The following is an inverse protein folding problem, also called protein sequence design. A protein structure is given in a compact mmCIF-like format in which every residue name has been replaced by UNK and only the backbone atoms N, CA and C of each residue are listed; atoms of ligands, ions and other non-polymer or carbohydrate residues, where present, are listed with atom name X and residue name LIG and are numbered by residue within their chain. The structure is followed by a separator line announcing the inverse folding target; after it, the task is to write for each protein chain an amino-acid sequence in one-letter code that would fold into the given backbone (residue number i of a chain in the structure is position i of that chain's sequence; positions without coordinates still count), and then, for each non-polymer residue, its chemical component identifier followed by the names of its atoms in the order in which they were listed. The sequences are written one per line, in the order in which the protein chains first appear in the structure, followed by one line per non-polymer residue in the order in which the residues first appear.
data_IF_448919036829
#
_entry.id   IF_448919036829
#
_cell.length_a   1.000
_cell.length_b   1.000
_cell.length_c   1.000
_cell.angle_alpha   90.00
_cell.angle_beta   90.00
_cell.angle_gamma   90.00
#
_symmetry.space_group_name_H-M   'P 1'
#
loop_
_entity.id
_entity.type
_entity.pdbx_description
1 polymer ?
#
# COMPACT_ATOMS: atom_id res chain seq x y z
N UNK A 1 2.88 28.26 -4.70
CA UNK A 1 3.01 27.34 -3.60
C UNK A 1 4.29 26.57 -3.60
N UNK A 2 4.91 26.83 -2.19
CA UNK A 2 5.91 25.62 -2.13
C UNK A 2 4.83 24.16 -1.43
N UNK A 3 5.15 23.38 -1.78
CA UNK A 3 4.19 22.10 -1.38
C UNK A 3 4.54 21.47 0.01
N UNK A 4 3.62 21.80 0.71
CA UNK A 4 3.44 21.71 2.36
C UNK A 4 4.57 20.28 2.84
N UNK A 5 4.42 18.92 1.98
CA UNK A 5 4.87 17.56 2.04
C UNK A 5 6.26 17.82 1.65
N UNK A 6 6.76 18.85 1.02
CA UNK A 6 8.20 19.51 0.62
C UNK A 6 8.90 20.51 2.20
N UNK A 7 8.24 20.98 2.71
CA UNK A 7 8.49 21.91 3.54
C UNK A 7 9.62 21.80 4.65
N UNK A 8 10.63 21.75 4.78
CA UNK A 8 11.51 21.67 5.90
C UNK A 8 10.81 22.37 7.71
N UNK A 9 9.89 21.82 8.02
CA UNK A 9 9.17 22.03 9.08
C UNK A 9 9.62 20.86 10.60
N UNK A 10 9.73 21.39 11.36
CA UNK A 10 9.66 20.86 12.90
C UNK A 10 8.35 19.79 12.86
N UNK A 11 7.35 19.68 12.54
CA UNK A 11 6.68 19.50 12.79
C UNK A 11 5.30 19.46 10.97
N UNK A 12 5.03 18.31 10.81
CA UNK A 12 4.26 18.20 9.40
C UNK A 12 3.49 19.22 9.68
N UNK A 13 2.94 20.18 8.14
CA UNK A 13 1.77 20.72 8.22
C UNK A 13 0.34 20.50 7.67
N UNK A 14 -0.26 19.81 8.94
CA UNK A 14 -0.92 18.91 8.24
C UNK A 14 -2.33 19.66 8.00
N UNK A 15 -2.58 20.95 8.53
CA UNK A 15 -3.35 22.26 7.90
C UNK A 15 -3.57 22.18 6.35
N UNK A 16 -2.50 21.94 6.00
CA UNK A 16 -2.14 22.45 4.58
C UNK A 16 -1.99 21.87 3.64
N UNK A 17 -1.74 20.13 4.09
CA UNK A 17 -1.68 19.28 2.60
C UNK A 17 -2.95 19.09 2.71
N UNK A 18 -3.08 18.96 1.17
CA UNK A 18 -4.73 18.68 0.40
C UNK A 18 -3.99 17.78 -0.44
N UNK A 19 -5.28 17.04 -1.22
CA UNK A 19 -4.64 16.19 -2.07
C UNK A 19 -4.37 16.07 -3.41
N UNK A 20 -4.05 17.80 -4.01
CA UNK A 20 -3.46 17.63 -5.21
C UNK A 20 -2.04 17.56 -4.98
N UNK A 21 -1.49 18.02 -3.70
CA UNK A 21 0.14 18.11 -2.83
C UNK A 21 0.57 16.81 -2.80
N UNK A 22 0.03 15.47 -3.20
CA UNK A 22 0.31 14.04 -2.82
C UNK A 22 1.22 14.11 -4.04
N UNK A 23 0.56 13.52 -5.11
CA UNK A 23 1.55 12.70 -6.10
C UNK A 23 2.53 13.90 -6.59
N UNK A 24 2.66 14.82 -6.85
CA UNK A 24 4.39 15.93 -7.16
C UNK A 24 4.90 15.68 -5.77
N UNK A 25 4.75 15.85 -4.64
CA UNK A 25 5.10 15.69 -3.70
C UNK A 25 5.81 14.36 -3.44
N UNK A 26 5.52 13.16 -4.31
CA UNK A 26 5.95 11.63 -3.88
C UNK A 26 6.61 11.79 -5.04
N UNK A 27 6.49 12.15 -6.16
CA UNK A 27 7.11 12.29 -7.45
C UNK A 27 8.73 12.64 -7.52
N UNK A 28 8.79 13.92 -6.09
CA UNK A 28 10.02 14.74 -5.99
C UNK A 28 10.60 13.92 -5.17
N UNK A 29 10.17 13.43 -4.23
CA UNK A 29 10.92 12.87 -3.22
C UNK A 29 11.53 11.59 -3.61
N UNK A 30 10.48 10.69 -4.41
CA UNK A 30 11.15 9.78 -4.87
C UNK A 30 12.15 9.55 -6.27
N UNK A 31 12.10 10.92 -6.59
CA UNK A 31 13.26 10.74 -7.55
C UNK A 31 14.48 11.48 -7.09
N UNK A 32 14.26 12.29 -5.75
CA UNK A 32 15.79 12.22 -5.28
C UNK A 32 16.00 11.04 -4.49
N UNK A 33 15.43 10.51 -3.45
CA UNK A 33 15.83 8.87 -2.99
C UNK A 33 16.60 7.85 -4.39
N UNK A 34 15.86 7.64 -5.08
CA UNK A 34 16.51 7.08 -6.47
C UNK A 34 17.97 7.58 -6.86
N UNK A 35 17.76 8.95 -7.14
CA UNK A 35 19.13 9.62 -7.16
C UNK A 35 20.21 9.38 -5.77
N UNK A 36 20.17 9.00 -5.02
CA UNK A 36 21.14 9.34 -3.43
C UNK A 36 21.17 7.63 -3.51
N UNK A 37 20.49 6.86 -4.16
CA UNK A 37 20.70 5.24 -3.68
C UNK A 37 21.88 5.24 -5.27
N UNK A 38 21.45 5.92 -6.26
CA UNK A 38 22.14 5.55 -7.15
C UNK A 38 23.77 6.25 -6.99
N UNK A 39 23.77 7.27 -6.42
CA UNK A 39 25.05 8.13 -5.32
C UNK A 39 26.10 6.92 -4.92
N UNK A 40 25.37 6.24 -3.28
CA UNK A 40 25.76 6.00 -2.83
C UNK A 40 26.47 4.43 -3.13
N UNK A 41 25.66 3.79 -3.97
CA UNK A 41 26.23 2.35 -4.72
C UNK A 41 27.14 2.54 -5.57
N UNK A 42 27.63 3.92 -6.10
CA UNK A 42 28.73 4.15 -7.13
C UNK A 42 29.94 3.47 -6.59
N UNK A 43 31.04 2.82 -7.36
CA UNK A 43 32.28 1.90 -6.56
C UNK A 43 33.13 2.94 -6.07
N UNK A 44 33.08 4.39 -6.38
CA UNK A 44 33.88 5.32 -5.86
C UNK A 44 33.33 5.78 -4.17
N UNK A 45 31.91 5.65 -4.54
CA UNK A 45 31.38 5.47 -3.04
C UNK A 45 32.01 5.33 -1.94
N UNK A 46 32.94 5.99 -0.62
CA UNK A 46 32.82 5.39 0.55
C UNK A 46 31.76 4.54 1.18
N UNK A 47 32.53 3.00 1.47
CA UNK A 47 31.50 1.99 2.41
C UNK A 47 31.22 3.16 3.56
N UNK A 48 30.86 3.83 4.00
CA UNK A 48 31.27 4.32 5.71
C UNK A 48 29.93 4.81 5.71
N UNK A 49 29.50 4.21 7.02
CA UNK A 49 28.37 4.62 7.68
C UNK A 49 27.78 6.00 7.69
N UNK A 50 28.84 6.88 8.11
CA UNK A 50 28.32 8.31 8.05
C UNK A 50 28.10 9.27 6.62
N UNK A 51 28.60 8.61 5.63
CA UNK A 51 28.86 9.11 4.48
C UNK A 51 27.16 8.43 4.02
N UNK A 52 27.08 7.55 3.78
CA UNK A 52 26.06 6.91 3.01
C UNK A 52 25.01 7.41 3.98
N UNK A 53 24.40 7.41 5.78
CA UNK A 53 23.58 7.66 6.14
C UNK A 53 23.57 9.53 5.55
N UNK A 54 24.27 9.96 5.47
CA UNK A 54 24.18 11.55 4.66
C UNK A 54 23.79 11.86 3.32
N UNK A 55 23.79 10.95 2.90
CA UNK A 55 22.86 11.14 1.62
C UNK A 55 21.61 10.03 1.61
N UNK A 56 21.68 8.68 1.46
CA UNK A 56 20.54 7.82 1.41
C UNK A 56 19.67 8.05 2.34
N UNK A 57 20.31 8.12 3.76
CA UNK A 57 19.33 7.99 4.99
C UNK A 57 18.54 9.57 4.95
N UNK A 58 18.92 10.27 4.72
CA UNK A 58 18.24 12.10 4.98
C UNK A 58 17.05 12.13 3.83
N UNK A 59 17.84 11.30 2.39
CA UNK A 59 16.74 11.32 1.50
C UNK A 59 15.24 10.20 1.43
N UNK A 60 15.85 9.34 2.36
CA UNK A 60 15.07 8.74 2.59
C UNK A 60 14.16 8.87 3.84
N UNK A 61 14.57 9.47 4.73
CA UNK A 61 13.33 9.97 5.67
C UNK A 61 12.94 10.74 5.17
N UNK A 62 13.22 11.60 4.09
CA UNK A 62 12.02 13.11 3.95
C UNK A 62 11.10 12.07 3.06
N UNK A 63 11.41 10.90 2.54
CA UNK A 63 10.20 10.63 1.71
C UNK A 63 9.42 9.59 2.81
N UNK A 64 9.52 8.95 4.22
CA UNK A 64 9.08 8.43 5.07
C UNK A 64 8.28 9.17 5.69
N UNK A 65 9.06 10.69 6.02
CA UNK A 65 8.33 11.79 7.04
C UNK A 65 7.31 12.30 6.18
N UNK A 66 7.14 12.74 4.32
CA UNK A 66 6.18 13.26 3.51
C UNK A 66 4.95 12.00 3.50
N UNK A 67 5.59 10.64 3.25
CA UNK A 67 4.47 9.80 3.05
C UNK A 67 3.71 9.20 4.16
N UNK A 68 4.27 8.95 5.38
CA UNK A 68 3.83 9.33 6.95
C UNK A 68 2.92 9.92 7.25
N UNK A 69 3.12 11.40 6.30
CA UNK A 69 1.80 12.46 6.87
C UNK A 69 0.74 12.17 6.09
N UNK A 70 0.95 11.94 4.84
CA UNK A 70 -0.44 11.56 3.75
C UNK A 70 -0.98 10.25 4.20
N UNK A 71 -0.49 8.97 4.97
CA UNK A 71 -0.62 8.22 5.30
C UNK A 71 -1.67 8.06 6.69
N UNK A 72 -0.83 8.87 7.29
CA UNK A 72 -1.66 9.51 9.02
C UNK A 72 -3.25 9.96 8.71
N UNK A 73 -3.37 11.31 8.00
CA UNK A 73 -4.54 11.74 6.96
C UNK A 73 -5.29 10.83 6.54
N UNK A 74 -4.87 9.74 5.65
CA UNK A 74 -6.07 8.67 4.94
C UNK A 74 -6.14 7.88 5.99
N UNK A 75 -5.75 7.66 7.58
CA UNK A 75 -6.36 6.93 8.40
C UNK A 75 -7.25 7.79 9.70
N UNK A 76 -6.82 8.94 9.51
CA UNK A 76 -7.71 9.98 10.70
C UNK A 76 -8.44 10.81 9.90
N UNK A 77 -8.31 11.04 8.99
CA UNK A 77 -9.20 12.47 8.34
C UNK A 77 -9.23 12.56 6.35
N UNK A 78 -9.49 11.10 6.82
CA UNK A 78 -9.98 10.84 5.19
C UNK A 78 -10.92 11.44 4.11
N UNK A 79 -10.69 12.09 3.23
CA UNK A 79 -11.58 11.89 2.38
C UNK A 79 -11.26 11.24 0.74
N UNK A 80 -13.14 11.57 0.00
CA UNK A 80 -12.57 10.57 -1.63
C UNK A 80 -11.49 11.27 -2.12
N UNK A 81 -10.95 12.49 -1.67
CA UNK A 81 -9.88 12.98 -2.86
C UNK A 81 -8.46 12.42 -2.55
N UNK A 82 -8.72 12.54 -0.90
CA UNK A 82 -7.35 12.32 -0.59
C UNK A 82 -7.35 10.40 -0.66
N UNK A 83 -8.19 9.96 -0.26
CA UNK A 83 -7.81 8.73 -0.40
C UNK A 83 -7.71 8.12 -2.16
N UNK A 84 -8.00 9.16 -3.28
CA UNK A 84 -7.76 8.69 -4.79
C UNK A 84 -6.00 9.26 -5.11
N UNK A 85 -5.72 10.13 -4.32
CA UNK A 85 -4.85 10.53 -4.09
C UNK A 85 -3.25 9.57 -3.40
N UNK A 86 -3.95 8.87 -2.74
CA UNK A 86 -3.26 7.83 -2.02
C UNK A 86 -2.87 6.65 -2.79
N UNK A 87 -4.31 6.04 -3.01
CA UNK A 87 -4.13 5.26 -3.94
C UNK A 87 -3.35 4.85 -5.52
N UNK A 88 -3.26 6.23 -5.80
CA UNK A 88 -2.96 6.79 -6.93
C UNK A 88 -0.76 6.19 -6.70
N UNK A 89 -0.57 7.11 -5.59
CA UNK A 89 1.04 6.77 -5.18
C UNK A 89 1.78 5.61 -4.44
N UNK A 90 0.49 5.14 -3.75
CA UNK A 90 1.11 3.94 -2.70
C UNK A 90 1.93 2.65 -3.63
N UNK A 91 1.37 2.23 -5.01
CA UNK A 91 2.10 1.31 -5.54
C UNK A 91 3.78 1.54 -5.99
N UNK A 92 4.50 2.70 -6.40
CA UNK A 92 5.25 3.21 -6.50
C UNK A 92 6.15 3.78 -5.04
N UNK A 93 5.76 4.15 -3.92
CA UNK A 93 5.99 3.96 -2.60
C UNK A 93 6.71 2.92 -2.16
N UNK A 94 5.63 1.63 -2.66
CA UNK A 94 5.67 0.61 -1.77
C UNK A 94 7.04 -0.11 -2.83
N UNK A 95 6.76 0.12 -4.59
CA UNK A 95 8.02 -0.75 -5.29
C UNK A 95 9.78 -0.23 -4.64
N UNK A 96 9.83 0.96 -4.38
CA UNK A 96 10.83 1.85 -3.76
C UNK A 96 11.45 1.35 -2.86
N UNK A 97 10.62 0.87 -1.93
CA UNK A 97 11.36 0.14 -0.29
C UNK A 97 11.46 -0.92 -0.24
N UNK A 98 10.65 -1.81 -1.36
CA UNK A 98 11.08 -3.09 -2.00
C UNK A 98 12.23 -2.94 -2.66
N UNK A 99 12.16 -2.55 -3.54
CA UNK A 99 13.73 -2.71 -4.88
C UNK A 99 14.68 -2.01 -3.47
N UNK A 100 14.82 -0.47 -2.28
CA UNK A 100 16.05 -0.41 -1.66
C UNK A 100 16.26 -1.63 -0.56
N UNK A 101 15.47 -2.09 -0.16
CA UNK A 101 15.60 -3.44 0.73
C UNK A 101 16.01 -4.60 0.36
N UNK A 102 16.16 -4.97 -1.15
CA UNK A 102 16.87 -5.92 -2.09
C UNK A 102 18.05 -5.63 -2.80
N UNK A 103 18.26 -4.22 -2.95
CA UNK A 103 19.54 -3.56 -3.66
C UNK A 103 20.96 -4.68 -3.19
N UNK A 104 21.71 -4.71 -4.12
CA UNK A 104 22.74 -6.07 -4.22
C UNK A 104 24.16 -4.78 -3.95
N UNK A 105 24.05 -3.86 -4.38
CA UNK A 105 25.06 -2.81 -4.47
C UNK A 105 25.24 -2.17 -3.18
N UNK A 106 23.83 -2.03 -2.50
CA UNK A 106 23.93 -1.17 -1.11
C UNK A 106 24.23 -2.32 -0.48
N UNK A 107 23.82 -3.63 -0.40
CA UNK A 107 24.18 -4.53 0.56
C UNK A 107 25.77 -4.56 0.26
N UNK A 108 26.75 -4.69 -0.52
CA UNK A 108 28.07 -4.81 -0.79
C UNK A 108 28.50 -3.48 -0.15
N UNK A 109 27.83 -2.36 0.06
CA UNK A 109 28.19 -1.00 0.91
C UNK A 109 27.99 -1.41 2.09
N UNK A 110 27.04 -1.62 1.89
CA UNK A 110 27.33 -2.09 4.03
C UNK A 110 27.49 -3.26 4.79
N UNK A 111 28.35 -4.07 3.86
CA UNK A 111 28.90 -5.51 4.24
C UNK A 111 30.45 -4.69 4.55
N UNK A 112 30.69 -3.82 3.21
CA UNK A 112 32.09 -3.59 3.44
C UNK A 112 32.30 -2.22 4.57
N UNK A 113 31.21 -1.86 5.52
CA UNK A 113 31.60 -1.40 6.42
C UNK A 113 32.56 -1.62 7.55
N UNK A 114 33.72 -1.00 7.91
CA UNK A 114 34.00 -0.74 9.49
C UNK A 114 33.53 -0.90 10.61
N UNK A 115 32.76 -2.06 10.86
CA UNK A 115 32.23 -2.47 11.92
C UNK A 115 32.88 -1.72 13.41
N UNK A 116 34.48 -1.81 13.29
CA UNK A 116 35.19 -1.12 14.45
C UNK A 116 35.02 0.36 14.82
N UNK A 117 34.73 1.47 13.39
CA UNK A 117 34.73 2.52 13.56
C UNK A 117 32.98 3.02 13.97
N UNK A 118 32.30 2.27 14.05
CA UNK A 118 30.82 2.50 14.66
C UNK A 118 30.27 2.33 15.97
N UNK A 119 29.80 3.37 16.43
CA UNK A 119 29.17 3.50 18.01
C UNK A 119 28.44 2.01 17.87
N UNK A 120 27.47 2.19 19.26
CA UNK A 120 26.87 0.78 19.52
C UNK A 120 25.03 1.10 19.06
N UNK A 121 24.83 2.17 18.68
CA UNK A 121 23.45 2.06 17.90
C UNK A 121 23.45 1.75 16.98
N UNK A 122 24.70 2.73 16.14
CA UNK A 122 25.15 2.32 14.39
C UNK A 122 25.80 0.69 14.38
N UNK A 123 26.52 0.25 15.13
CA UNK A 123 26.36 -1.14 15.10
C UNK A 123 25.12 -2.27 15.08
N UNK A 124 24.50 -1.97 15.72
CA UNK A 124 22.66 -2.66 16.08
C UNK A 124 22.13 -2.39 14.90
N UNK A 125 21.92 -0.97 14.12
CA UNK A 125 21.14 -0.41 13.43
C UNK A 125 22.00 -1.21 11.88
N UNK A 126 23.22 -1.10 11.44
CA UNK A 126 24.20 -2.08 10.87
C UNK A 126 23.75 -3.71 10.76
N UNK A 127 23.97 -4.06 11.64
CA UNK A 127 23.49 -5.95 12.29
C UNK A 127 22.03 -6.17 11.65
N UNK A 128 21.01 -4.85 11.97
CA UNK A 128 19.50 -5.14 11.47
C UNK A 128 19.74 -4.65 9.85
N UNK A 129 20.64 -3.79 9.64
CA UNK A 129 19.96 -3.64 8.19
C UNK A 129 21.10 -5.29 7.05
N UNK A 130 21.97 -5.26 7.48
CA UNK A 130 22.27 -6.68 6.52
C UNK A 130 21.67 -7.77 6.90
N UNK A 131 20.86 -7.79 8.11
CA UNK A 131 20.03 -8.93 8.19
C UNK A 131 18.86 -9.05 7.70
N UNK A 132 18.54 -7.69 7.60
CA UNK A 132 17.42 -7.22 6.43
C UNK A 132 17.76 -7.61 5.05
N UNK A 133 18.93 -7.57 4.26
CA UNK A 133 19.15 -7.80 3.04
C UNK A 133 19.30 -9.42 3.19
N UNK A 134 19.96 -10.12 3.92
CA UNK A 134 20.04 -11.46 3.83
C UNK A 134 19.11 -11.89 3.58
N UNK A 135 17.78 -11.55 4.44
CA UNK A 135 16.59 -11.61 4.51
C UNK A 135 15.33 -11.40 2.97
N UNK A 136 16.37 -10.40 2.01
CA UNK A 136 15.79 -10.29 0.69
C UNK A 136 16.27 -11.38 -0.12
N UNK A 137 17.37 -12.52 0.23
CA UNK A 137 18.18 -13.04 -0.52
C UNK A 137 19.20 -12.24 -1.04
N UNK A 138 19.77 -11.62 -0.38
CA UNK A 138 20.76 -11.12 -1.32
C UNK A 138 22.61 -11.69 -0.97
N UNK A 139 22.36 -12.66 -0.42
CA UNK A 139 23.37 -13.66 -0.25
C UNK A 139 23.54 -15.16 -1.03
N UNK A 140 21.90 -15.06 -1.36
CA UNK A 140 21.80 -15.84 -2.35
C UNK A 140 22.63 -16.34 -3.84
N UNK A 141 23.32 -17.48 -4.09
CA UNK A 141 24.16 -17.65 -4.94
C UNK A 141 23.48 -18.74 -6.04
N UNK A 142 23.74 -18.53 -7.49
CA UNK A 142 23.46 -20.17 -8.25
C UNK A 142 22.12 -19.71 -8.66
N UNK A 143 21.32 -21.06 -8.74
CA UNK A 143 20.13 -21.50 -8.83
C UNK A 143 19.18 -20.99 -8.06
N UNK A 144 19.66 -21.00 -6.73
CA UNK A 144 18.57 -20.48 -5.43
C UNK A 144 18.49 -19.11 -5.96
N UNK A 145 19.65 -18.30 -6.34
CA UNK A 145 19.04 -16.58 -6.43
C UNK A 145 18.22 -16.54 -7.56
N UNK A 146 18.54 -17.49 -8.90
CA UNK A 146 17.84 -17.38 -9.86
C UNK A 146 16.37 -17.49 -9.18
N UNK A 147 15.95 -18.89 -8.73
CA UNK A 147 15.03 -19.52 -8.46
C UNK A 147 14.10 -18.04 -6.82
N UNK A 148 14.53 -17.20 -6.60
CA UNK A 148 14.75 -16.50 -5.49
C UNK A 148 13.91 -15.35 -5.63
N UNK A 149 14.54 -14.79 -6.84
CA UNK A 149 14.02 -13.78 -8.40
C UNK A 149 12.99 -14.07 -8.82
N UNK A 150 12.29 -15.26 -9.64
CA UNK A 150 11.40 -15.39 -10.13
C UNK A 150 10.14 -15.53 -8.96
N UNK A 151 10.36 -16.04 -7.78
CA UNK A 151 9.28 -15.88 -6.48
C UNK A 151 9.13 -14.59 -6.63
N UNK A 152 10.27 -13.65 -6.11
CA UNK A 152 9.71 -11.95 -5.65
C UNK A 152 9.24 -11.63 -6.88
N UNK A 153 9.05 -11.60 -8.27
CA UNK A 153 8.42 -11.23 -9.02
C UNK A 153 7.26 -11.49 -9.27
N UNK A 154 6.73 -12.50 -9.41
CA UNK A 154 5.79 -13.72 -9.17
C UNK A 154 4.84 -13.65 -7.97
N UNK A 155 5.39 -13.63 -6.97
CA UNK A 155 4.34 -12.92 -5.65
C UNK A 155 3.90 -11.33 -5.73
N UNK A 156 4.50 -10.52 -6.42
CA UNK A 156 4.48 -9.04 -6.62
C UNK A 156 3.11 -9.07 -7.93
N UNK A 157 3.11 -9.96 -8.46
CA UNK A 157 2.32 -9.87 -10.12
C UNK A 157 1.23 -10.50 -8.63
N UNK A 158 1.24 -11.72 -8.40
CA UNK A 158 0.10 -12.18 -7.56
C UNK A 158 -0.85 -11.40 -6.71
N UNK A 159 0.25 -10.45 -5.80
CA UNK A 159 0.16 -9.53 -4.60
C UNK A 159 -1.10 -8.55 -5.26
N UNK A 160 -0.66 -8.18 -6.65
CA UNK A 160 -1.28 -6.76 -7.49
C UNK A 160 -2.32 -7.57 -7.89
N UNK A 161 -2.40 -8.96 -8.83
CA UNK A 161 -3.83 -9.38 -8.85
C UNK A 161 -4.66 -9.26 -7.77
N UNK A 162 -4.02 -10.22 -6.37
CA UNK A 162 -5.41 -10.03 -5.54
C UNK A 162 -5.90 -8.84 -5.10
N UNK A 163 -5.45 -7.78 -5.37
CA UNK A 163 -5.92 -6.56 -4.98
C UNK A 163 -6.89 -5.80 -5.69
N UNK A 164 -6.50 -6.23 -7.24
CA UNK A 164 -7.23 -5.79 -8.29
C UNK A 164 -8.52 -6.43 -8.47
N UNK A 165 -8.90 -7.48 -8.23
CA UNK A 165 -9.60 -8.49 -7.66
C UNK A 165 -10.35 -8.21 -6.77
N UNK A 166 -9.92 -8.23 -5.83
CA UNK A 166 -11.05 -7.47 -4.63
C UNK A 166 -11.46 -6.30 -4.74
N UNK A 167 -10.73 -5.35 -5.25
CA UNK A 167 -11.53 -3.95 -5.62
C UNK A 167 -12.46 -4.11 -7.04
N UNK A 168 -12.11 -4.92 -7.68
CA UNK A 168 -13.45 -4.89 -8.65
C UNK A 168 -14.70 -5.71 -8.35
N UNK A 169 -14.17 -6.84 -7.19
CA UNK A 169 -15.41 -7.41 -7.24
C UNK A 169 -16.01 -6.64 -5.84
N UNK A 170 -15.67 -5.07 -5.12
CA UNK A 170 -16.53 -4.25 -4.68
C UNK A 170 -16.80 -3.19 -5.48
N UNK A 171 -16.28 -3.24 -6.46
CA UNK A 171 -17.06 -2.42 -7.64
C UNK A 171 -17.73 -2.79 -8.46
N UNK A 172 -18.00 -4.06 -8.59
CA UNK A 172 -18.78 -4.63 -9.44
C UNK A 172 -20.21 -5.08 -8.96
N UNK A 173 -20.41 -4.95 -7.50
CA UNK A 173 -21.86 -5.12 -6.53
C UNK A 173 -22.27 -3.58 -6.60
N UNK A 174 -23.56 -3.41 -7.01
CA UNK A 174 -24.59 -2.73 -6.08
C UNK A 174 -26.27 -3.50 -6.63
N UNK A 175 -26.62 -2.75 -5.16
CA UNK A 175 -28.03 -2.70 -4.67
C UNK A 175 -29.12 -1.51 -4.62
N UNK A 176 -29.86 -1.69 -5.25
CA UNK A 176 -30.44 -0.56 -5.67
C UNK A 176 -31.86 -1.12 -4.38
N UNK A 177 -31.81 -0.26 -3.07
CA UNK A 177 -32.72 -0.79 -2.20
C UNK A 177 -33.91 0.65 -2.33
N UNK A 178 -35.30 -0.35 -1.77
CA UNK A 178 -36.21 0.76 -1.39
C UNK A 178 -36.20 2.11 -0.35
N UNK A 179 -36.89 2.79 -0.24
CA UNK A 179 -37.06 3.74 0.95
C UNK A 179 -37.30 3.04 2.15
N UNK A 180 -38.38 2.03 2.47
CA UNK A 180 -38.59 1.17 3.86
C UNK A 180 -37.73 0.56 4.13
N UNK A 181 -36.24 -0.46 3.04
CA UNK A 181 -34.97 -1.14 3.61
C UNK A 181 -34.43 -0.36 4.34
N UNK A 182 -34.12 0.79 4.24
CA UNK A 182 -33.25 1.95 5.21
C UNK A 182 -33.69 1.91 6.19
N UNK A 183 -34.15 1.82 7.26
CA UNK A 183 -35.25 1.95 7.70
C UNK A 183 -33.86 1.98 9.21
N UNK A 184 -33.55 3.31 9.86
CA UNK A 184 -32.58 3.35 10.68
C UNK A 184 -30.96 3.60 10.27
N UNK A 185 -31.26 3.90 8.55
CA UNK A 185 -29.81 4.38 8.09
C UNK A 185 -29.43 5.62 8.27
N UNK A 186 -28.01 6.23 8.76
CA UNK A 186 -27.91 7.38 8.77
C UNK A 186 -29.19 8.70 7.88
N UNK A 187 -29.55 9.37 7.82
CA UNK A 187 -29.87 10.51 6.55
C UNK A 187 -28.98 10.94 5.59
N UNK A 188 -27.84 10.98 5.73
CA UNK A 188 -26.48 11.21 5.12
C UNK A 188 -25.95 10.36 3.55
N UNK A 189 -26.13 9.38 4.91
CA UNK A 189 -26.15 7.89 3.89
C UNK A 189 -27.44 7.70 3.19
N UNK A 190 -28.38 7.57 3.60
CA UNK A 190 -29.47 7.91 2.29
C UNK A 190 -29.56 8.71 1.24
N UNK A 191 -29.22 10.07 1.87
CA UNK A 191 -29.05 10.96 1.09
C UNK A 191 -27.86 10.62 -0.66
N UNK A 192 -26.93 10.27 0.13
CA UNK A 192 -25.41 10.26 -0.86
C UNK A 192 -26.07 9.13 -1.59
N UNK A 193 -27.02 7.66 -1.46
CA UNK A 193 -26.94 6.69 -1.72
C UNK A 193 -28.21 6.77 -3.01
N UNK A 194 -29.11 8.22 -2.42
CA UNK A 194 -30.39 8.39 -3.92
C UNK A 194 -29.13 8.98 -4.48
N UNK A 195 -28.57 10.25 -4.63
CA UNK A 195 -27.89 10.89 -5.51
C UNK A 195 -27.00 9.65 -6.25
N UNK A 196 -26.08 8.48 -5.91
CA UNK A 196 -25.24 7.98 -6.49
C UNK A 196 -26.66 7.08 -7.78
N UNK A 197 -27.63 6.60 -7.03
CA UNK A 197 -28.82 5.92 -7.95
C UNK A 197 -29.00 6.80 -8.83
N UNK A 198 -29.88 7.90 -8.72
CA UNK A 198 -30.08 9.08 -9.74
C UNK A 198 -28.85 9.40 -10.52
N UNK A 199 -27.94 9.45 -10.69
CA UNK A 199 -26.43 9.69 -11.34
C UNK A 199 -26.25 8.65 -12.38
N UNK A 200 -26.97 6.98 -11.99
CA UNK A 200 -27.14 6.17 -12.76
C UNK A 200 -28.46 5.92 -13.99
N UNK A 201 -29.27 6.90 -13.28
CA UNK A 201 -30.54 6.68 -14.28
C UNK A 201 -31.82 5.71 -13.41
N UNK A 202 -31.46 5.44 -11.91
CA UNK A 202 -32.35 4.38 -11.43
C UNK A 202 -32.81 4.78 -10.17
N UNK A 203 -33.88 3.90 -9.81
CA UNK A 203 -34.47 4.49 -8.51
C UNK A 203 -33.72 3.79 -7.70
N UNK A 204 -34.31 4.06 -6.44
CA UNK A 204 -34.13 3.64 -4.98
C UNK A 204 -33.19 4.78 -4.45
N UNK A 205 -32.31 3.57 -3.73
CA UNK A 205 -31.12 3.83 -3.11
C UNK A 205 -29.84 2.88 -3.25
N UNK A 206 -28.86 3.59 -3.98
CA UNK A 206 -27.74 2.80 -4.45
C UNK A 206 -26.51 2.68 -3.44
N UNK A 207 -26.62 1.03 -2.76
CA UNK A 207 -26.03 0.97 -1.54
C UNK A 207 -24.75 0.07 -2.53
N UNK A 208 -23.72 -0.06 -2.08
CA UNK A 208 -22.18 -1.15 -2.28
C UNK A 208 -21.30 -1.34 -1.14
N UNK A 209 -20.44 -2.29 -1.45
CA UNK A 209 -19.68 -2.81 -0.61
C UNK A 209 -18.58 -1.98 -0.09
N UNK A 210 -18.61 -0.17 -0.31
CA UNK A 210 -17.44 0.47 -0.21
C UNK A 210 -17.95 1.01 1.03
N UNK A 211 -16.74 0.98 2.60
CA UNK A 211 -17.75 1.15 3.64
C UNK A 211 -17.62 1.92 4.41
N UNK A 212 -18.39 3.62 3.62
CA UNK A 212 -19.18 4.87 3.75
C UNK A 212 -20.86 4.33 3.24
N UNK A 213 -20.72 2.99 2.59
CA UNK A 213 -21.76 2.63 2.16
C UNK A 213 -22.15 1.20 3.39
N UNK A 214 -21.51 0.38 3.28
CA UNK A 214 -21.68 -1.04 3.79
C UNK A 214 -21.82 -1.14 5.20
N UNK A 215 -20.78 -0.11 6.22
CA UNK A 215 -20.80 0.27 7.60
C UNK A 215 -21.98 0.43 8.58
N UNK A 216 -22.58 2.04 7.40
CA UNK A 216 -23.93 2.66 7.74
C UNK A 216 -25.20 1.61 8.34
N UNK A 217 -25.03 0.48 6.70
CA UNK A 217 -26.39 -0.49 6.69
C UNK A 217 -26.09 -1.07 7.97
N UNK A 218 -24.90 -1.85 7.75
CA UNK A 218 -24.69 -3.19 8.95
C UNK A 218 -24.68 -2.36 10.41
N UNK A 219 -24.64 -1.21 10.87
CA UNK A 219 -24.98 -0.77 12.01
C UNK A 219 -26.02 0.13 12.20
N UNK A 220 -26.93 0.37 11.78
CA UNK A 220 -28.27 0.73 11.62
C UNK A 220 -29.29 0.59 10.99
N UNK A 221 -29.49 -0.17 10.25
CA UNK A 221 -30.29 -0.45 9.10
C UNK A 221 -31.00 -1.72 10.10
N UNK A 222 -32.56 -1.13 10.58
CA UNK A 222 -33.56 -2.43 11.26
C UNK A 222 -34.19 -3.78 10.17
N UNK A 223 -33.92 -3.65 8.84
CA UNK A 223 -33.81 -3.87 7.87
C UNK A 223 -33.25 -5.81 8.44
N UNK A 224 -33.08 -6.96 8.59
CA UNK A 224 -33.23 -7.80 9.01
C UNK A 224 -32.52 -8.15 7.57
N UNK A 225 -33.23 -8.20 6.38
CA UNK A 225 -33.10 -8.87 5.10
C UNK A 225 -31.60 -8.15 4.15
N UNK A 226 -32.25 -6.22 4.63
CA UNK A 226 -31.23 -5.45 3.15
C UNK A 226 -29.27 -5.74 4.44
N UNK A 227 -29.71 -6.32 5.88
CA UNK A 227 -28.36 -6.98 6.63
C UNK A 227 -27.07 -7.73 5.69
N UNK A 228 -28.45 -9.12 5.70
CA UNK A 228 -27.87 -10.24 5.01
C UNK A 228 -27.79 -10.24 3.87
N UNK A 229 -28.11 -9.19 2.84
CA UNK A 229 -27.82 -9.07 1.68
C UNK A 229 -26.09 -8.54 1.60
N UNK A 230 -26.50 -6.95 2.26
CA UNK A 230 -24.99 -6.62 2.35
C UNK A 230 -23.65 -7.25 2.42
N UNK A 231 -24.11 -8.15 4.03
CA UNK A 231 -23.35 -8.98 4.71
C UNK A 231 -23.00 -10.12 3.64
N UNK A 232 -23.46 -10.99 3.08
CA UNK A 232 -23.09 -12.13 2.15
C UNK A 232 -22.56 -11.69 1.23
N UNK A 233 -22.81 -10.58 -0.09
CA UNK A 233 -22.29 -10.09 -1.22
C UNK A 233 -21.01 -9.28 -0.23
N UNK A 234 -20.21 -8.52 0.76
CA UNK A 234 -19.36 -8.59 1.26
C UNK A 234 -18.18 -9.51 1.55
N UNK A 235 -18.65 -10.35 2.27
CA UNK A 235 -17.98 -11.37 2.70
C UNK A 235 -17.76 -12.99 1.67
N UNK A 236 -18.40 -13.00 0.33
CA UNK A 236 -17.98 -13.49 -0.82
C UNK A 236 -17.67 -12.56 -1.83
N UNK A 237 -16.72 -11.34 -1.29
CA UNK A 237 -15.89 -10.37 -2.31
C UNK A 237 -14.88 -11.25 -3.08
N UNK A 238 -14.69 -11.18 -3.50
CA UNK A 238 -13.30 -11.94 -4.64
C UNK A 238 -13.12 -13.32 -4.22
N UNK A 239 -14.34 -14.19 -4.49
CA UNK A 239 -14.44 -15.82 -3.68
C UNK A 239 -14.74 -16.31 -4.81
N UNK A 240 -14.92 -17.58 -4.69
CA UNK A 240 -15.31 -19.18 -5.76
C UNK A 240 -17.51 -18.94 -4.99
N UNK A 241 -17.41 -17.95 -3.88
CA UNK A 241 -18.74 -17.79 -3.64
C UNK A 241 -19.12 -16.72 -3.77
N UNK A 242 -18.50 -15.73 -4.96
CA UNK A 242 -19.45 -14.73 -5.43
C UNK A 242 -20.78 -14.93 -6.22
N UNK A 243 -21.20 -14.04 -6.55
CA UNK A 243 -21.90 -14.46 -7.28
C UNK A 243 -21.83 -14.87 -9.02
N UNK A 244 -21.73 -15.29 -10.28
CA UNK A 244 -21.68 -16.42 -11.41
C UNK A 244 -20.98 -15.44 -11.91
N UNK A 245 -21.84 -14.19 -12.07
CA UNK A 245 -21.06 -12.81 -12.96
C UNK A 245 -19.63 -11.96 -12.46
N UNK A 246 -19.21 -12.49 -10.95
CA UNK A 246 -17.97 -12.01 -10.86
C UNK A 246 -17.41 -13.37 -10.16
N UNK A 247 -17.48 -14.30 -10.68
CA UNK A 247 -16.46 -15.31 -10.58
C UNK A 247 -15.42 -14.85 -11.17
N UNK A 248 -15.03 -14.24 -12.31
CA UNK A 248 -13.67 -13.98 -12.64
C UNK A 248 -12.57 -12.90 -11.55
N UNK A 249 -13.35 -12.36 -10.36
CA UNK A 249 -12.67 -11.87 -9.10
C UNK A 249 -11.74 -12.71 -8.37
N UNK A 250 -12.12 -14.18 -8.75
CA UNK A 250 -11.64 -15.14 -7.54
C UNK A 250 -10.49 -15.45 -7.18
N UNK A 251 -10.08 -14.75 -5.84
CA UNK A 251 -8.77 -15.29 -5.48
C UNK A 251 -8.04 -16.42 -4.91
N UNK A 252 -9.08 -16.97 -4.98
CA UNK A 252 -9.01 -18.81 -4.25
C UNK A 252 -7.58 -19.17 -4.52
N UNK A 253 -7.72 -19.29 -5.98
CA UNK A 253 -5.96 -20.01 -6.80
C UNK A 253 -4.52 -19.00 -6.18
N UNK A 254 -4.94 -17.37 -6.53
CA UNK A 254 -4.19 -16.92 -6.29
C UNK A 254 -3.48 -16.86 -4.62
N UNK A 255 -4.42 -16.96 -3.55
CA UNK A 255 -4.25 -17.53 -2.32
C UNK A 255 -3.37 -18.53 -2.21
N UNK A 256 -3.56 -19.55 -2.65
CA UNK A 256 -2.77 -21.03 -3.12
C UNK A 256 -1.41 -20.88 -3.18
N UNK A 257 -1.39 -20.13 -4.20
CA UNK A 257 -0.03 -19.88 -5.21
C UNK A 257 0.99 -19.29 -4.32
N UNK A 258 0.66 -17.97 -3.57
CA UNK A 258 1.15 -16.88 -2.75
C UNK A 258 1.80 -17.86 -1.60
N UNK A 259 0.90 -18.72 -1.04
CA UNK A 259 1.04 -19.51 0.52
C UNK A 259 2.06 -20.53 0.19
N UNK A 260 2.08 -21.21 -1.53
CA UNK A 260 2.84 -21.94 -1.95
C UNK A 260 4.49 -21.22 -2.13
N UNK A 261 4.65 -20.41 -2.71
CA UNK A 261 5.53 -19.31 -3.16
C UNK A 261 6.37 -18.88 -1.64
N UNK A 262 5.63 -18.56 -0.74
CA UNK A 262 6.12 -18.12 0.50
C UNK A 262 7.11 -19.25 1.39
N UNK A 263 5.87 -20.53 1.16
CA UNK A 263 6.49 -21.67 1.55
C UNK A 263 8.17 -21.90 1.30
N UNK A 264 8.03 -21.67 -0.13
CA UNK A 264 9.38 -22.30 -1.23
C UNK A 264 10.34 -21.28 -0.65
N UNK A 265 10.14 -19.58 -0.62
CA UNK A 265 11.05 -18.63 -0.14
C UNK A 265 11.26 -18.99 0.94
N UNK A 266 10.97 -19.04 1.95
CA UNK A 266 11.24 -19.47 3.79
C UNK A 266 12.17 -20.28 4.03
N UNK A 267 12.38 -21.72 2.44
CA UNK A 267 13.51 -22.85 2.50
C UNK A 267 14.49 -22.55 1.64
N UNK A 268 14.25 -21.17 0.90
CA UNK A 268 15.69 -20.60 0.14
C UNK A 268 16.69 -19.75 1.22
N UNK A 269 15.72 -19.38 2.11
CA UNK A 269 16.40 -18.19 3.66
C UNK A 269 17.25 -18.71 4.43
#
# INVERSE_FOLDING_TARGET
MTNPLLANSPLPLFDQIQPEHVSPAMDELLARTEAALAEVTQDAFPASWPEIARVLDVATEKLSSGWGAVSHLNSVADTPELRAAYNAVLPRVTEFWTRLGADESLYAKYKAIDVNSLNTEQRQAHKNAVRNFVLSGAELVGEARVRFAQIQERQAELSQKFSENALDSTEAFSYYASADELEGVPADVQASARAQALAEGKEGYKLTLKMPSYLPVMQFAKSSALREKLYRAYNTRASDQAPAEHSGFDNSAIMKEILALRLEESQLL
#
